data_IF_784438930647
#
_entry.id   IF_784438930647
#
_cell.length_a   1.000
_cell.length_b   1.000
_cell.length_c   1.000
_cell.angle_alpha   90.00
_cell.angle_beta   90.00
_cell.angle_gamma   90.00
#
_symmetry.space_group_name_H-M   'P 1'
#
loop_
_entity.id
_entity.type
_entity.pdbx_description
1 polymer ?
#
# COMPACT_ATOMS: atom_id res chain seq x y z
N UNK A 1 -44.29 52.74 -36.49
CA UNK A 1 -45.83 52.75 -35.84
C UNK A 1 -46.20 51.70 -34.97
N UNK A 2 -44.92 52.23 -33.57
CA UNK A 2 -46.38 52.70 -32.31
C UNK A 2 -47.22 51.53 -32.40
N UNK A 3 -47.95 50.80 -31.02
CA UNK A 3 -47.67 51.11 -29.82
C UNK A 3 -48.67 50.05 -28.89
N UNK A 4 -47.39 50.32 -27.76
CA UNK A 4 -48.05 49.36 -26.09
C UNK A 4 -49.42 49.28 -26.00
N UNK A 5 -49.82 48.32 -24.96
CA UNK A 5 -49.90 47.98 -23.24
C UNK A 5 -50.12 47.46 -23.26
N UNK A 6 -50.13 46.82 -21.61
CA UNK A 6 -49.89 47.12 -20.77
C UNK A 6 -50.73 46.50 -19.09
N UNK A 7 -49.70 45.76 -17.93
CA UNK A 7 -50.61 44.98 -17.20
C UNK A 7 -49.55 44.57 -15.92
N UNK A 8 -49.24 45.12 -14.51
CA UNK A 8 -48.87 44.57 -13.60
C UNK A 8 -49.91 45.11 -12.23
N UNK A 9 -49.79 44.25 -11.06
CA UNK A 9 -49.26 45.12 -9.99
C UNK A 9 -48.54 44.42 -8.93
N UNK A 10 -47.32 45.10 -8.73
CA UNK A 10 -47.27 45.60 -7.27
C UNK A 10 -47.72 44.64 -6.14
N UNK A 11 -46.95 44.30 -4.67
CA UNK A 11 -45.60 44.69 -4.25
C UNK A 11 -45.71 44.38 -3.09
N UNK A 12 -44.25 44.68 -2.20
CA UNK A 12 -43.97 44.78 -0.99
C UNK A 12 -44.29 43.36 0.08
N UNK A 13 -42.83 43.05 0.24
CA UNK A 13 -42.27 42.30 1.60
C UNK A 13 -41.57 43.31 2.12
N UNK A 14 -42.25 43.57 3.03
CA UNK A 14 -40.95 44.79 4.24
C UNK A 14 -40.59 43.80 5.47
N UNK A 15 -39.19 44.61 5.64
CA UNK A 15 -38.47 44.06 6.75
C UNK A 15 -38.66 43.97 8.32
N UNK A 16 -38.08 42.87 8.75
CA UNK A 16 -37.44 43.29 10.44
C UNK A 16 -36.13 42.34 10.62
N UNK A 17 -35.50 42.88 11.80
CA UNK A 17 -34.42 42.52 11.72
C UNK A 17 -34.51 41.91 12.67
N UNK A 18 -33.02 40.69 13.17
CA UNK A 18 -32.77 40.61 14.75
C UNK A 18 -31.47 39.48 14.47
N UNK A 19 -30.38 40.46 14.76
CA UNK A 19 -28.67 39.70 15.00
C UNK A 19 -29.15 38.91 16.52
N UNK A 20 -28.44 37.88 16.43
CA UNK A 20 -27.44 37.76 18.19
C UNK A 20 -26.16 37.98 18.14
N UNK A 21 -25.54 38.28 19.19
CA UNK A 21 -24.46 38.88 19.33
C UNK A 21 -22.57 37.57 19.03
N UNK A 22 -21.64 38.33 19.13
CA UNK A 22 -20.24 38.14 19.43
C UNK A 22 -19.87 37.72 20.58
N UNK A 23 -19.01 35.93 20.80
CA UNK A 23 -19.02 35.67 21.80
C UNK A 23 -17.47 35.04 21.60
N UNK A 24 -16.68 35.27 22.60
CA UNK A 24 -15.32 35.22 21.69
C UNK A 24 -14.13 33.83 22.42
N UNK A 25 -13.11 33.23 22.01
CA UNK A 25 -13.16 31.58 22.03
C UNK A 25 -12.13 32.02 23.58
N UNK A 26 -12.91 30.60 24.08
CA UNK A 26 -12.66 30.22 25.43
C UNK A 26 -11.29 29.31 25.47
N UNK A 27 -10.13 29.85 25.68
CA UNK A 27 -9.08 28.91 26.25
C UNK A 27 -9.59 28.15 27.36
N UNK A 28 -9.14 26.83 27.19
CA UNK A 28 -8.46 26.05 28.98
C UNK A 28 -7.21 26.68 29.67
N UNK A 29 -7.11 26.61 30.95
CA UNK A 29 -5.73 26.82 31.38
C UNK A 29 -4.43 26.54 31.76
N UNK A 30 -3.64 27.55 31.20
CA UNK A 30 -2.05 26.86 31.57
C UNK A 30 -1.91 26.96 32.93
N UNK A 31 -1.43 25.77 33.57
CA UNK A 31 -0.58 25.78 34.99
C UNK A 31 1.06 26.39 34.69
N UNK A 32 0.69 27.55 35.24
CA UNK A 32 2.43 28.48 35.12
C UNK A 32 2.60 28.05 36.94
N UNK A 33 3.92 27.95 37.17
CA UNK A 33 4.92 27.74 38.38
C UNK A 33 4.35 27.91 39.76
N UNK A 34 5.30 26.94 40.25
CA UNK A 34 5.98 27.47 41.68
C UNK A 34 7.20 26.06 41.84
N UNK A 35 8.38 26.77 41.76
CA UNK A 35 9.81 25.94 42.39
C UNK A 35 9.92 27.24 43.64
N UNK A 36 11.08 26.66 44.43
CA UNK A 36 11.55 25.76 45.17
C UNK A 36 11.83 25.33 46.75
N UNK A 37 12.33 24.00 46.50
CA UNK A 37 13.39 23.97 47.83
C UNK A 37 13.14 23.70 49.15
N UNK A 38 13.82 22.98 50.20
CA UNK A 38 15.00 22.25 50.70
C UNK A 38 15.64 20.97 50.94
N UNK A 39 16.37 20.39 50.13
CA UNK A 39 17.79 20.41 51.53
C UNK A 39 17.78 19.71 52.99
N UNK A 40 17.87 18.97 53.46
CA UNK A 40 19.59 18.22 53.95
C UNK A 40 19.44 17.02 54.36
N UNK A 41 20.45 16.35 54.88
CA UNK A 41 21.34 15.44 54.52
C UNK A 41 21.89 14.51 55.06
N UNK A 42 22.55 13.56 54.67
CA UNK A 42 23.20 12.26 55.20
C UNK A 42 24.64 11.72 54.62
N UNK A 43 25.37 12.11 54.92
CA UNK A 43 26.62 11.83 54.61
C UNK A 43 26.76 10.46 55.27
N UNK A 44 27.67 8.92 54.83
CA UNK A 44 29.26 9.26 54.59
C UNK A 44 29.53 7.66 54.36
N UNK A 45 30.81 7.78 53.62
CA UNK A 45 30.82 6.46 52.55
C UNK A 45 31.96 5.09 53.45
N UNK A 46 32.09 4.02 52.75
CA UNK A 46 33.07 2.79 53.19
C UNK A 46 33.04 1.80 51.85
N UNK A 47 34.24 0.96 51.92
CA UNK A 47 34.81 0.96 50.82
C UNK A 47 34.72 0.17 49.65
N UNK A 48 35.72 -0.03 48.34
CA UNK A 48 35.80 -1.08 47.81
C UNK A 48 36.68 -2.45 48.11
N UNK A 49 37.05 -3.14 47.60
CA UNK A 49 37.96 -3.88 47.67
C UNK A 49 38.48 -4.84 46.20
N UNK A 50 38.83 -4.39 45.73
CA UNK A 50 39.91 -5.10 44.20
C UNK A 50 39.61 -5.87 43.06
N UNK A 51 39.52 -5.27 41.90
CA UNK A 51 40.50 -6.78 40.78
C UNK A 51 39.87 -8.03 40.98
N UNK A 52 38.61 -7.91 39.96
CA UNK A 52 38.76 -9.44 38.96
C UNK A 52 39.03 -8.65 37.49
N UNK A 53 40.45 -8.25 36.95
CA UNK A 53 40.42 -8.85 35.41
C UNK A 53 40.10 -9.84 35.08
N UNK A 54 38.85 -9.80 34.14
CA UNK A 54 38.34 -11.04 33.23
C UNK A 54 38.41 -9.81 31.90
N UNK A 55 39.53 -9.92 31.30
CA UNK A 55 39.77 -10.01 29.96
C UNK A 55 38.74 -10.90 29.11
N UNK A 56 37.45 -10.46 29.25
CA UNK A 56 36.57 -10.48 28.34
C UNK A 56 36.63 -10.13 26.62
N UNK A 57 37.51 -11.30 26.07
CA UNK A 57 38.16 -11.50 24.84
C UNK A 57 35.98 -11.25 23.99
N UNK A 58 35.55 -10.21 23.82
CA UNK A 58 34.51 -10.02 23.08
C UNK A 58 34.72 -10.24 21.97
N UNK A 59 34.78 -11.56 21.61
CA UNK A 59 34.53 -11.76 19.78
C UNK A 59 33.69 -10.51 19.70
N UNK A 60 33.95 -9.39 18.04
CA UNK A 60 33.27 -8.62 18.07
C UNK A 60 31.32 -9.43 17.46
N UNK A 61 30.92 -9.67 17.34
CA UNK A 61 29.66 -10.14 17.09
C UNK A 61 29.88 -9.07 15.84
N UNK A 62 30.13 -10.45 14.76
CA UNK A 62 29.52 -9.35 13.16
C UNK A 62 28.38 -9.03 13.19
N UNK A 63 28.76 -7.36 13.12
CA UNK A 63 27.64 -6.23 12.92
C UNK A 63 27.22 -6.64 11.40
N UNK A 64 26.18 -7.62 11.89
CA UNK A 64 24.91 -7.82 10.29
C UNK A 64 25.06 -6.77 9.52
N UNK A 65 25.46 -6.35 8.99
CA UNK A 65 25.59 -5.22 8.06
C UNK A 65 23.99 -5.29 7.21
N UNK A 66 23.50 -4.18 7.63
CA UNK A 66 21.85 -3.60 7.09
C UNK A 66 21.92 -3.78 5.41
N UNK A 67 20.65 -4.31 5.01
CA UNK A 67 21.39 -4.50 3.09
C UNK A 67 20.77 -3.21 2.83
N UNK A 68 21.49 -3.09 2.14
CA UNK A 68 21.14 -1.70 1.25
C UNK A 68 19.80 -1.36 0.82
N UNK A 69 18.92 -0.38 0.87
CA UNK A 69 17.83 -0.08 0.68
C UNK A 69 17.95 1.77 0.06
N UNK A 70 17.19 1.70 -1.12
CA UNK A 70 17.21 3.34 -1.94
C UNK A 70 16.37 4.01 -0.67
N UNK A 71 16.77 5.04 0.42
CA UNK A 71 16.61 5.97 1.26
C UNK A 71 15.70 7.01 0.54
N UNK A 72 16.25 7.67 -0.82
CA UNK A 72 16.34 9.06 -1.30
C UNK A 72 14.98 8.71 -2.30
N UNK A 73 14.63 7.11 -2.51
CA UNK A 73 13.39 7.24 -3.12
C UNK A 73 12.47 6.97 -3.03
N UNK A 74 12.44 6.44 -1.37
CA UNK A 74 11.91 6.41 -0.64
C UNK A 74 11.01 7.65 0.29
N UNK A 75 12.06 8.26 0.48
CA UNK A 75 11.60 9.42 1.03
C UNK A 75 10.87 10.39 0.28
N UNK A 76 11.45 10.38 -1.67
CA UNK A 76 10.16 11.01 -2.68
C UNK A 76 8.67 10.46 -2.44
N UNK A 77 8.98 8.59 -2.70
CA UNK A 77 8.06 8.27 -2.81
C UNK A 77 6.57 8.69 -1.05
N UNK A 78 7.47 8.46 -0.30
CA UNK A 78 6.72 9.08 0.92
C UNK A 78 5.59 10.52 0.68
N UNK A 79 6.84 11.61 0.12
CA UNK A 79 6.37 12.88 0.20
C UNK A 79 5.25 12.39 -1.12
N UNK A 80 5.39 12.32 -2.48
CA UNK A 80 4.23 11.71 -2.73
C UNK A 80 3.41 11.59 -2.68
N UNK A 81 3.50 10.43 -1.70
CA UNK A 81 1.28 9.76 -1.73
C UNK A 81 0.84 10.51 -0.97
N UNK A 82 1.90 11.34 0.22
CA UNK A 82 0.67 12.36 1.52
C UNK A 82 0.73 13.69 0.96
N UNK A 83 0.45 14.16 -0.65
CA UNK A 83 0.58 15.28 -1.37
C UNK A 83 -0.81 15.31 -1.12
N UNK A 84 -1.65 16.77 -0.72
CA UNK A 84 -3.00 16.65 -1.29
C UNK A 84 -3.05 16.89 -2.53
N UNK A 85 -2.38 17.31 -3.17
CA UNK A 85 -2.86 17.32 -4.72
C UNK A 85 -1.58 15.92 -5.83
N UNK A 86 -2.40 14.27 -5.21
CA UNK A 86 -1.70 13.32 -5.51
C UNK A 86 -1.30 13.66 -7.27
N UNK A 87 -0.18 12.83 -7.20
CA UNK A 87 0.38 12.63 -8.68
C UNK A 87 1.03 10.75 -8.61
N UNK A 88 -0.02 10.59 -9.31
CA UNK A 88 0.11 8.98 -9.34
C UNK A 88 1.92 8.55 -9.82
N UNK A 89 2.52 7.92 -9.03
CA UNK A 89 4.32 7.80 -9.00
C UNK A 89 4.72 6.40 -9.58
N UNK A 90 4.30 6.24 -11.05
CA UNK A 90 4.46 5.37 -12.02
C UNK A 90 5.38 5.82 -13.05
N UNK A 91 6.24 6.81 -13.15
CA UNK A 91 7.05 7.34 -14.19
C UNK A 91 8.24 5.81 -14.21
N UNK A 92 8.31 5.19 -15.33
CA UNK A 92 9.33 4.43 -15.99
C UNK A 92 10.82 5.07 -14.75
N UNK A 93 11.66 3.95 -13.88
CA UNK A 93 12.20 4.18 -13.23
C UNK A 93 12.37 5.01 -12.47
N UNK A 94 11.37 5.37 -11.89
CA UNK A 94 10.97 6.62 -11.05
C UNK A 94 10.86 5.90 -9.88
N UNK A 95 10.51 6.28 -8.45
CA UNK A 95 10.28 5.91 -7.16
C UNK A 95 9.98 4.26 -6.79
N UNK A 96 8.71 4.57 -7.35
CA UNK A 96 7.98 3.16 -7.04
C UNK A 96 8.85 2.23 -7.25
N UNK A 97 9.14 2.00 -9.23
CA UNK A 97 9.85 0.81 -9.77
C UNK A 97 11.13 0.64 -9.06
N UNK A 98 11.93 1.84 -8.28
CA UNK A 98 13.06 1.59 -7.94
C UNK A 98 12.72 0.59 -6.93
N UNK A 99 12.41 1.24 -5.91
CA UNK A 99 11.78 0.28 -4.34
C UNK A 99 11.08 -0.61 -4.94
N UNK A 100 10.20 -0.88 -6.11
CA UNK A 100 9.48 -2.72 -6.43
C UNK A 100 10.70 -3.27 -6.51
N UNK A 101 11.94 -3.01 -7.38
CA UNK A 101 12.56 -4.23 -7.63
C UNK A 101 13.80 -3.99 -6.74
N UNK A 102 14.20 -3.45 -5.65
CA UNK A 102 15.28 -3.65 -4.34
C UNK A 102 14.20 -4.80 -3.57
N UNK A 103 12.96 -4.38 -3.24
CA UNK A 103 12.46 -4.84 -2.42
C UNK A 103 11.98 -6.60 -2.65
N UNK A 104 11.96 -6.69 -4.01
CA UNK A 104 11.75 -8.46 -4.75
C UNK A 104 13.50 -8.49 -4.60
N UNK A 105 13.94 -8.46 -4.97
CA UNK A 105 15.98 -8.77 -4.60
C UNK A 105 15.99 -9.27 -2.72
N UNK A 106 16.02 -7.96 -1.87
CA UNK A 106 15.81 -8.59 -0.94
C UNK A 106 14.53 -9.36 -0.19
N UNK A 107 13.49 -9.47 -0.63
CA UNK A 107 12.56 -10.58 0.07
C UNK A 107 12.30 -11.88 -0.69
N UNK A 108 12.96 -11.82 -1.81
CA UNK A 108 13.63 -13.28 -2.58
C UNK A 108 14.91 -14.13 -1.57
N UNK A 109 15.96 -13.11 -1.54
CA UNK A 109 17.02 -13.67 -0.28
C UNK A 109 16.86 -13.91 1.28
N UNK A 110 15.15 -13.30 1.82
CA UNK A 110 15.00 -13.49 2.78
C UNK A 110 15.98 -12.19 3.57
N UNK A 111 16.35 -11.11 3.07
CA UNK A 111 16.98 -9.82 3.80
C UNK A 111 16.32 -8.81 4.08
N UNK A 112 14.72 -8.45 3.21
CA UNK A 112 14.01 -7.91 3.62
C UNK A 112 13.60 -7.19 5.13
N UNK A 113 13.55 -8.24 5.93
CA UNK A 113 13.92 -8.02 7.53
C UNK A 113 14.68 -7.57 8.05
N UNK A 114 15.66 -7.82 7.98
CA UNK A 114 17.05 -6.94 8.08
C UNK A 114 16.74 -5.47 7.77
N UNK A 115 16.49 -4.78 6.90
CA UNK A 115 16.08 -3.20 6.32
C UNK A 115 15.01 -2.88 6.87
N UNK A 116 15.16 -2.14 7.75
CA UNK A 116 13.85 -1.34 8.68
C UNK A 116 13.45 -0.25 7.38
N UNK A 117 13.94 0.43 6.32
CA UNK A 117 13.45 0.81 5.17
C UNK A 117 13.20 -0.09 4.23
N UNK A 118 13.27 -1.20 4.05
CA UNK A 118 12.30 -2.40 3.11
C UNK A 118 10.68 -2.92 3.86
N UNK A 119 11.22 -2.66 5.32
CA UNK A 119 10.08 -3.09 6.00
C UNK A 119 8.71 -1.43 5.99
N UNK A 120 9.07 -0.72 5.91
CA UNK A 120 8.65 0.37 5.89
C UNK A 120 8.00 0.63 5.10
N UNK A 121 8.49 0.29 4.31
CA UNK A 121 8.23 0.60 2.30
C UNK A 121 7.32 -0.63 2.16
N UNK A 122 6.63 -1.82 2.91
CA UNK A 122 6.45 -2.83 2.47
C UNK A 122 4.25 -2.52 3.93
N UNK A 123 4.93 -1.67 4.55
CA UNK A 123 3.75 -1.65 5.49
C UNK A 123 3.60 0.13 4.84
N UNK A 124 3.75 0.92 4.35
CA UNK A 124 3.64 1.85 4.56
C UNK A 124 3.29 2.76 2.73
N UNK A 125 4.84 2.62 2.11
CA UNK A 125 5.06 3.43 0.71
C UNK A 125 4.01 2.32 -0.46
N UNK A 126 4.25 0.91 -0.31
CA UNK A 126 4.08 0.02 -1.11
C UNK A 126 2.64 0.24 -1.17
N UNK A 127 1.70 0.05 0.31
CA UNK A 127 0.86 -0.23 0.61
C UNK A 127 -0.49 0.62 0.24
N UNK A 128 0.12 1.62 0.73
CA UNK A 128 -0.82 3.47 0.46
C UNK A 128 -0.55 3.65 -1.44
N UNK A 129 0.60 3.38 -1.91
CA UNK A 129 0.75 3.66 -3.31
C UNK A 129 -0.31 2.76 -4.35
N UNK A 130 -0.27 1.45 -4.21
CA UNK A 130 -1.12 0.64 -4.54
C UNK A 130 -2.52 0.60 -4.59
N UNK A 131 -2.83 0.85 -2.78
CA UNK A 131 -4.42 1.11 -3.12
C UNK A 131 -4.89 2.15 -3.47
N UNK A 132 -4.16 3.55 -3.30
CA UNK A 132 -4.51 4.58 -4.30
C UNK A 132 -4.62 4.47 -6.29
N UNK A 133 -3.43 3.71 -6.39
CA UNK A 133 -3.46 3.54 -7.78
C UNK A 133 -5.10 2.76 -8.21
N UNK A 134 -4.66 1.67 -7.86
CA UNK A 134 -5.96 0.29 -7.78
C UNK A 134 -7.11 0.70 -7.87
N UNK A 135 -7.32 1.95 -7.28
CA UNK A 135 -8.80 2.10 -6.79
C UNK A 135 -8.98 3.54 -7.03
N UNK A 136 -8.45 4.29 -7.74
CA UNK A 136 -8.43 5.86 -8.16
C UNK A 136 -9.74 5.74 -9.34
N UNK A 137 -10.46 6.96 -8.56
CA UNK A 137 -11.66 7.33 -9.49
C UNK A 137 -11.29 8.31 -10.80
N UNK A 138 -9.91 8.69 -10.87
CA UNK A 138 -9.55 9.20 -12.08
C UNK A 138 -8.78 8.63 -12.82
N UNK A 139 -9.10 7.26 -12.84
CA UNK A 139 -8.35 6.26 -13.52
C UNK A 139 -8.52 6.33 -15.34
N UNK A 140 -9.72 6.90 -15.55
CA UNK A 140 -10.56 7.43 -16.76
C UNK A 140 -9.58 8.59 -17.46
N UNK A 141 -8.99 8.99 -16.79
CA UNK A 141 -8.53 10.56 -16.71
C UNK A 141 -7.00 10.39 -17.19
N UNK A 142 -6.30 9.18 -16.88
CA UNK A 142 -5.09 9.15 -17.10
C UNK A 142 -4.41 8.71 -18.39
N UNK A 143 -3.63 9.10 -19.25
CA UNK A 143 -3.04 8.58 -20.37
C UNK A 143 -2.43 7.25 -20.20
N UNK A 144 -2.75 6.38 -21.62
CA UNK A 144 -2.92 5.06 -21.84
C UNK A 144 -0.69 4.72 -20.98
N UNK A 145 -0.31 5.42 -21.48
CA UNK A 145 1.39 5.20 -20.94
C UNK A 145 1.08 5.33 -19.34
N UNK A 146 0.51 6.02 -18.74
CA UNK A 146 0.54 5.56 -17.32
C UNK A 146 -0.06 4.57 -16.98
N UNK A 147 -1.39 4.22 -17.67
CA UNK A 147 -1.59 2.59 -17.23
C UNK A 147 -1.29 1.60 -17.47
N UNK A 148 0.10 1.47 -18.91
CA UNK A 148 0.91 0.84 -19.28
C UNK A 148 2.24 0.88 -18.04
N UNK A 149 2.25 1.60 -17.37
CA UNK A 149 3.72 1.81 -16.08
C UNK A 149 2.92 1.03 -15.17
N UNK A 150 1.28 1.38 -14.65
CA UNK A 150 0.78 0.47 -13.62
C UNK A 150 0.90 -0.80 -13.80
N UNK A 151 0.13 -1.14 -14.43
CA UNK A 151 0.13 -3.05 -15.05
C UNK A 151 1.80 -3.03 -14.88
N UNK A 152 2.65 -2.48 -15.55
CA UNK A 152 3.89 -2.81 -15.18
C UNK A 152 4.25 -3.16 -13.94
N UNK A 153 4.41 -2.11 -13.12
CA UNK A 153 4.82 -2.22 -11.82
C UNK A 153 3.39 -3.03 -10.93
N UNK A 154 2.57 -3.52 -11.15
CA UNK A 154 1.52 -4.38 -10.84
C UNK A 154 2.49 -5.81 -10.80
N UNK A 155 3.17 -5.85 -12.10
CA UNK A 155 3.27 -7.14 -12.40
C UNK A 155 4.75 -7.60 -11.31
N UNK A 156 5.68 -6.45 -11.30
CA UNK A 156 6.29 -6.35 -9.93
C UNK A 156 5.64 -6.31 -8.62
N UNK A 157 4.53 -6.17 -8.24
CA UNK A 157 4.10 -6.28 -7.20
C UNK A 157 3.51 -7.74 -6.64
N UNK A 158 3.01 -8.64 -8.01
CA UNK A 158 2.92 -10.00 -7.87
C UNK A 158 3.70 -10.62 -7.27
N UNK A 159 5.02 -10.61 -8.17
CA UNK A 159 6.14 -11.20 -7.87
C UNK A 159 6.84 -11.19 -6.48
N UNK A 160 6.63 -9.57 -6.09
CA UNK A 160 6.81 -9.50 -4.44
C UNK A 160 6.17 -10.05 -3.32
N UNK A 161 4.72 -10.20 -3.51
CA UNK A 161 3.57 -10.89 -3.01
C UNK A 161 4.08 -11.99 -3.33
N UNK A 162 4.48 -12.82 -4.39
CA UNK A 162 4.64 -14.05 -4.24
C UNK A 162 6.04 -14.70 -3.37
N UNK A 163 6.86 -14.10 -3.51
CA UNK A 163 8.08 -14.31 -2.91
C UNK A 163 8.02 -14.19 -1.25
N UNK A 164 7.43 -12.89 -0.54
CA UNK A 164 6.75 -13.05 0.17
C UNK A 164 5.76 -14.19 1.12
N UNK A 165 4.90 -14.70 -0.12
CA UNK A 165 3.79 -15.38 0.44
C UNK A 165 3.97 -16.37 0.94
N UNK A 166 5.03 -17.29 1.85
CA UNK A 166 5.43 -18.46 2.45
C UNK A 166 5.75 -17.56 3.85
N UNK A 167 5.72 -16.42 3.67
CA UNK A 167 5.66 -15.45 5.21
C UNK A 167 4.02 -14.95 5.76
N UNK A 168 3.23 -14.88 6.28
CA UNK A 168 2.56 -14.01 6.91
C UNK A 168 3.01 -12.94 6.91
N UNK A 169 2.90 -11.93 5.76
CA UNK A 169 2.63 -10.66 5.42
C UNK A 169 1.67 -9.72 5.36
N UNK A 170 0.77 -9.68 5.85
CA UNK A 170 -0.46 -9.30 6.06
C UNK A 170 -0.70 -8.10 4.94
N UNK A 171 -0.15 -6.85 4.96
CA UNK A 171 -0.19 -5.80 3.81
C UNK A 171 -0.09 -6.26 2.61
N UNK A 172 0.93 -7.37 2.39
CA UNK A 172 1.23 -7.45 0.57
C UNK A 172 0.10 -9.20 0.67
N UNK A 173 -0.66 -9.74 1.81
CA UNK A 173 -1.75 -10.13 1.00
C UNK A 173 -2.98 -9.34 0.67
N UNK A 174 -3.18 -8.42 1.31
CA UNK A 174 -4.06 -7.69 1.35
C UNK A 174 -3.64 -6.83 -0.35
N UNK A 175 -2.77 -6.45 -0.41
CA UNK A 175 -2.58 -5.72 -1.66
C UNK A 175 -2.66 -6.69 -2.68
N UNK A 176 -2.46 -8.24 -2.54
CA UNK A 176 -2.76 -9.31 -3.73
C UNK A 176 -3.96 -9.04 -3.76
N UNK A 177 -5.23 -9.17 -2.91
CA UNK A 177 -6.66 -9.42 -2.93
C UNK A 177 -6.81 -8.18 -3.83
N UNK A 178 -6.10 -6.70 -3.70
CA UNK A 178 -6.88 -5.81 -4.15
C UNK A 178 -6.32 -5.92 -5.85
N UNK A 179 -5.10 -6.38 -6.32
CA UNK A 179 -4.27 -6.18 -6.95
C UNK A 179 -4.53 -7.27 -8.31
N UNK A 180 -5.71 -8.29 -8.04
CA UNK A 180 -6.21 -9.41 -8.52
C UNK A 180 -7.73 -9.18 -7.98
N UNK A 181 -8.53 -8.06 -8.00
CA UNK A 181 -9.63 -8.31 -7.87
C UNK A 181 -10.21 -7.93 -9.02
N UNK A 182 -11.40 -8.68 -9.54
CA UNK A 182 -11.61 -8.03 -10.90
C UNK A 182 -12.71 -6.64 -10.40
N UNK A 183 -12.61 -5.80 -9.94
CA UNK A 183 -13.95 -4.88 -9.47
C UNK A 183 -13.00 -3.81 -9.00
N UNK A 184 -11.44 -3.95 -9.07
CA UNK A 184 -10.97 -2.35 -8.80
C UNK A 184 -10.91 -1.73 -9.75
N UNK A 185 -11.10 -0.27 -9.74
CA UNK A 185 -11.19 0.15 -10.50
C UNK A 185 -10.24 0.91 -11.94
N UNK A 186 -9.05 0.21 -11.79
CA UNK A 186 -8.23 -0.27 -12.97
C UNK A 186 -8.93 -1.11 -13.95
N UNK A 187 -8.73 -2.25 -13.39
CA UNK A 187 -9.54 -3.54 -13.86
C UNK A 187 -10.41 -3.32 -14.65
N UNK A 188 -11.91 -2.18 -14.27
CA UNK A 188 -13.14 -1.93 -14.73
C UNK A 188 -13.22 -1.04 -15.77
N UNK A 189 -11.86 -0.21 -15.43
CA UNK A 189 -12.11 0.47 -16.86
C UNK A 189 -10.97 -0.06 -17.83
N UNK A 190 -10.22 -0.87 -18.34
CA UNK A 190 -8.55 -1.39 -18.76
C UNK A 190 -9.91 -2.92 -19.14
N UNK A 191 -11.20 -3.30 -18.92
CA UNK A 191 -11.77 -4.51 -19.19
C UNK A 191 -12.12 -5.08 -20.55
N UNK A 192 -11.80 -4.06 -21.58
CA UNK A 192 -11.96 -4.94 -23.11
C UNK A 192 -10.61 -4.97 -23.50
N UNK A 193 -9.54 -4.91 -22.49
CA UNK A 193 -7.91 -5.18 -23.35
C UNK A 193 -8.20 -6.51 -23.37
N UNK A 194 -7.56 -6.94 -24.28
CA UNK A 194 -6.93 -8.45 -24.22
C UNK A 194 -5.63 -8.84 -23.90
N UNK A 195 -5.83 -10.37 -23.48
CA UNK A 195 -4.57 -10.66 -22.65
C UNK A 195 -3.85 -11.03 -23.47
N UNK A 196 -2.37 -10.52 -23.41
CA UNK A 196 -0.80 -11.03 -23.91
C UNK A 196 -0.71 -12.35 -23.21
N UNK A 197 -0.67 -12.99 -22.35
CA UNK A 197 -0.33 -14.24 -22.08
C UNK A 197 -1.22 -15.67 -22.64
N UNK A 198 -2.91 -15.21 -22.62
CA UNK A 198 -4.00 -16.12 -23.89
C UNK A 198 -4.67 -15.27 -24.29
N UNK A 199 -3.99 -15.14 -25.79
CA UNK A 199 -4.57 -14.40 -27.16
C UNK A 199 -5.72 -15.64 -27.59
N UNK A 200 -6.51 -14.55 -27.94
CA UNK A 200 -7.71 -15.09 -28.45
C UNK A 200 -7.63 -16.53 -29.43
N UNK A 201 -7.99 -17.31 -29.02
CA UNK A 201 -7.79 -18.66 -30.62
C UNK A 201 -6.24 -19.42 -30.78
N UNK A 202 -5.97 -19.27 -29.36
CA UNK A 202 -4.79 -20.16 -29.01
C UNK A 202 -4.91 -21.35 -28.19
N UNK A 203 -4.76 -22.64 -29.12
CA UNK A 203 -5.68 -23.65 -28.42
C UNK A 203 -3.68 -24.51 -27.96
N UNK A 204 -3.75 -23.13 -26.01
CA UNK A 204 -2.60 -23.63 -25.13
C UNK A 204 -3.37 -24.52 -24.47
N UNK A 205 -2.89 -25.67 -24.39
CA UNK A 205 -3.07 -26.63 -23.08
C UNK A 205 -3.34 -25.88 -21.82
N UNK A 206 -4.39 -26.59 -21.60
CA UNK A 206 -5.07 -26.45 -19.63
C UNK A 206 -4.54 -26.09 -18.83
N UNK A 207 -3.38 -26.77 -18.72
CA UNK A 207 -2.09 -27.43 -18.29
C UNK A 207 -0.95 -26.34 -17.92
N UNK A 208 -0.64 -25.57 -19.23
CA UNK A 208 -0.20 -24.40 -19.53
C UNK A 208 -0.18 -23.13 -18.58
N UNK A 209 -1.77 -22.74 -18.44
CA UNK A 209 -2.56 -21.58 -18.16
C UNK A 209 -3.19 -21.45 -17.19
N UNK A 210 -3.07 -20.55 -16.12
CA UNK A 210 -3.79 -20.31 -14.53
C UNK A 210 -5.56 -19.71 -14.87
N UNK A 211 -5.14 -18.76 -15.78
CA UNK A 211 -6.85 -17.95 -15.91
C UNK A 211 -6.54 -18.05 -17.39
N UNK A 212 -8.17 -17.80 -18.14
CA UNK A 212 -8.53 -17.66 -19.44
C UNK A 212 -9.56 -16.27 -19.18
N UNK A 213 -9.77 -15.63 -20.01
CA UNK A 213 -10.93 -14.27 -20.27
C UNK A 213 -11.97 -15.40 -20.14
N UNK A 214 -12.86 -14.47 -19.14
CA UNK A 214 -14.60 -15.22 -18.97
C UNK A 214 -15.14 -14.58 -19.80
N UNK A 215 -14.70 -13.98 -20.52
CA UNK A 215 -15.99 -13.47 -21.73
C UNK A 215 -14.99 -12.43 -23.02
N UNK A 216 -15.65 -13.15 -24.44
CA UNK A 216 -15.33 -12.27 -25.16
C UNK A 216 -15.69 -10.53 -25.39
N UNK A 217 -16.12 -10.15 -24.65
CA UNK A 217 -16.62 -8.33 -24.48
C UNK A 217 -15.99 -7.65 -23.17
N UNK A 218 -15.73 -8.33 -22.58
CA UNK A 218 -14.79 -8.27 -21.12
C UNK A 218 -13.66 -9.26 -20.89
N UNK A 219 -12.48 -9.39 -21.64
CA UNK A 219 -11.92 -10.14 -21.47
C UNK A 219 -10.78 -10.07 -20.62
N UNK A 220 -11.29 -8.76 -19.48
CA UNK A 220 -9.78 -8.68 -18.76
C UNK A 220 -8.93 -9.27 -18.69
N UNK A 221 -8.24 -8.63 -20.18
CA UNK A 221 -6.80 -9.17 -20.27
C UNK A 221 -5.28 -9.30 -19.26
N UNK A 222 -5.92 -8.02 -18.85
CA UNK A 222 -4.30 -7.56 -18.26
C UNK A 222 -4.77 -7.99 -16.43
N UNK A 223 -5.94 -8.76 -16.20
CA UNK A 223 -6.09 -9.32 -14.73
C UNK A 223 -5.66 -10.99 -14.88
N UNK A 224 -5.95 -11.41 -16.43
CA UNK A 224 -5.51 -12.68 -16.80
C UNK A 224 -4.31 -12.83 -16.59
N UNK A 225 -3.40 -11.53 -17.13
CA UNK A 225 -1.95 -11.91 -17.23
C UNK A 225 -1.74 -11.77 -16.21
N UNK A 226 -2.10 -11.05 -14.95
CA UNK A 226 -1.72 -10.79 -13.52
C UNK A 226 -1.65 -12.45 -13.26
N UNK A 227 -2.84 -12.80 -12.65
CA UNK A 227 -3.43 -13.85 -12.42
C UNK A 227 -2.02 -15.20 -12.91
N UNK A 228 -2.16 -15.68 -14.37
CA UNK A 228 -1.18 -16.18 -15.13
C UNK A 228 0.30 -15.99 -14.81
N UNK A 229 1.00 -14.57 -14.08
CA UNK A 229 2.14 -14.74 -13.96
C UNK A 229 1.85 -15.50 -12.37
N UNK A 230 1.37 -15.14 -11.31
CA UNK A 230 1.04 -15.49 -10.23
C UNK A 230 1.22 -16.81 -10.08
N UNK A 231 0.67 -17.83 -11.11
CA UNK A 231 0.76 -19.47 -11.27
C UNK A 231 1.77 -19.84 -11.39
N UNK A 232 2.36 -19.21 -12.63
CA UNK A 232 3.69 -19.24 -13.06
C UNK A 232 5.18 -19.03 -12.20
N UNK A 233 4.66 -18.61 -10.92
CA UNK A 233 5.54 -17.80 -10.15
C UNK A 233 5.31 -19.09 -8.62
N UNK A 234 4.86 -20.04 -8.79
CA UNK A 234 4.50 -21.04 -8.41
C UNK A 234 3.25 -20.64 -6.84
N UNK A 235 2.52 -19.33 -7.08
CA UNK A 235 1.77 -18.64 -5.91
C UNK A 235 0.76 -19.66 -5.35
N UNK A 236 -0.30 -20.33 -6.34
CA UNK A 236 -1.35 -21.68 -6.06
C UNK A 236 -0.48 -22.55 -5.17
N UNK A 237 0.36 -23.41 -5.74
CA UNK A 237 0.52 -24.23 -5.08
C UNK A 237 1.59 -23.81 -3.46
N UNK A 238 1.82 -22.55 -3.71
CA UNK A 238 2.23 -22.01 -2.24
C UNK A 238 1.21 -22.20 -1.58
N UNK A 239 0.22 -21.56 -1.74
CA UNK A 239 -1.45 -21.12 -1.25
C UNK A 239 -1.66 -22.83 -1.12
N UNK A 240 -2.10 -23.31 -2.03
CA UNK A 240 -2.67 -24.73 -0.95
C UNK A 240 -1.23 -25.26 -0.38
N UNK A 241 0.07 -25.19 -0.07
CA UNK A 241 0.30 -25.96 0.43
C UNK A 241 0.19 -25.57 2.15
N UNK A 242 0.57 -23.83 1.61
CA UNK A 242 -0.16 -23.38 3.51
C UNK A 242 -1.00 -23.95 3.90
N UNK A 243 -2.37 -23.82 2.91
CA UNK A 243 -3.99 -23.76 3.11
C UNK A 243 -3.80 -25.50 3.71
N UNK A 244 -3.12 -26.28 3.18
CA UNK A 244 -3.18 -27.80 3.76
C UNK A 244 -2.06 -28.04 4.71
N UNK A 245 -1.14 -27.23 5.24
CA UNK A 245 -0.42 -28.00 6.46
C UNK A 245 -0.87 -27.66 7.81
N UNK A 246 -2.18 -26.78 7.57
CA UNK A 246 -2.39 -26.20 8.97
C UNK A 246 -1.69 -25.59 9.87
N UNK A 247 -0.49 -25.38 9.70
CA UNK A 247 0.25 -25.28 10.66
C UNK A 247 0.53 -23.41 10.79
N UNK A 248 -0.16 -23.06 11.60
CA UNK A 248 -0.07 -21.32 11.90
C UNK A 248 -1.03 -20.51 11.64
N UNK A 249 -2.29 -21.24 10.76
CA UNK A 249 -3.29 -20.52 9.81
C UNK A 249 -3.97 -20.17 11.06
N UNK A 250 -4.13 -18.49 11.32
CA UNK A 250 -5.26 -18.03 12.01
C UNK A 250 -6.51 -17.62 11.15
N UNK A 251 -7.43 -17.31 12.24
CA UNK A 251 -8.56 -16.66 11.53
C UNK A 251 -8.33 -15.65 10.14
N UNK A 252 -7.62 -14.36 10.46
CA UNK A 252 -7.48 -13.50 9.96
C UNK A 252 -6.80 -14.52 8.79
N UNK A 253 -5.60 -14.53 8.86
CA UNK A 253 -5.36 -15.43 7.87
C UNK A 253 -5.90 -16.14 6.65
N UNK A 254 -6.90 -16.96 7.40
CA UNK A 254 -7.60 -18.06 6.89
C UNK A 254 -8.90 -16.73 6.09
N UNK A 255 -9.21 -15.47 6.32
CA UNK A 255 -10.20 -14.90 5.74
C UNK A 255 -9.23 -14.31 4.73
N UNK A 256 -7.82 -13.58 4.87
CA UNK A 256 -7.56 -12.89 3.76
C UNK A 256 -7.30 -13.94 2.37
N UNK A 257 -6.62 -15.07 2.88
CA UNK A 257 -6.94 -16.51 1.92
C UNK A 257 -8.23 -17.20 1.39
N UNK A 258 -9.04 -16.96 2.30
CA UNK A 258 -10.94 -17.17 1.62
C UNK A 258 -10.84 -16.26 0.36
N UNK A 259 -10.60 -14.68 0.64
CA UNK A 259 -11.07 -14.06 0.32
C UNK A 259 -10.24 -13.98 -1.74
N UNK A 260 -9.15 -13.89 -1.05
CA UNK A 260 -8.34 -14.73 -2.35
C UNK A 260 -9.02 -15.44 -3.21
N UNK A 261 -9.09 -16.87 -2.56
CA UNK A 261 -9.52 -18.18 -3.03
C UNK A 261 -10.86 -18.02 -4.21
N UNK A 262 -11.73 -17.23 -3.22
CA UNK A 262 -13.22 -16.98 -3.59
C UNK A 262 -13.29 -16.49 -4.66
N UNK A 263 -12.45 -15.26 -4.70
CA UNK A 263 -12.29 -14.00 -5.80
C UNK A 263 -12.08 -14.64 -7.64
N UNK A 264 -11.25 -16.19 -7.52
CA UNK A 264 -10.56 -17.03 -8.56
C UNK A 264 -11.62 -18.13 -8.77
N UNK A 265 -12.87 -18.10 -8.33
CA UNK A 265 -13.40 -19.34 -8.85
C UNK A 265 -14.86 -18.36 -9.01
N UNK A 266 -15.27 -17.67 -9.59
CA UNK A 266 -16.03 -16.68 -10.23
C UNK A 266 -15.66 -15.86 -11.18
#
# INVERSE_FOLDING_TARGET
>A
MTATTRGSPVGSGDTSQSQPPAETPSQPPSPQHQNPVPTSPGDTPSPSPADSQSQGDGVPVPEEEEPPFPHAELAKLDDMINRPRWVVPVLPKGELEVLLETAIELGKKGLDVKSEACQRFFRDGLTISFTKILTDEAVSGWKYEIHRCIISNTHRLIELCVAKLPQDWFPLLELLAIALSPHCKFHLYNGTRSSETAPPGTPLADDELFARPPDARSPKGWLVDLINKFGNLNGFQILHDRLMSCAALNVPIIAALIKYVCFLLV
#
